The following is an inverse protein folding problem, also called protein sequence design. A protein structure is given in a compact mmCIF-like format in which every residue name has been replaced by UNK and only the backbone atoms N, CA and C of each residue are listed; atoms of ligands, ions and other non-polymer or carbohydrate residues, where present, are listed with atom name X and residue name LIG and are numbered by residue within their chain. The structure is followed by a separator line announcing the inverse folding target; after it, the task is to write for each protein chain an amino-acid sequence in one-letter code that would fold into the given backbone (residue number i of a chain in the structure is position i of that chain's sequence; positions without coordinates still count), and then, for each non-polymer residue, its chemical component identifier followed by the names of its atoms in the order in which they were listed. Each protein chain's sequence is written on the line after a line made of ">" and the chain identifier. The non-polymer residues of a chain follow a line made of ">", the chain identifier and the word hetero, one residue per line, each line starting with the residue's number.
data_IF_046890803644
#
_entry.id   IF_046890803644
#
_cell.length_a   1.000
_cell.length_b   1.000
_cell.length_c   1.000
_cell.angle_alpha   90.00
_cell.angle_beta   90.00
_cell.angle_gamma   90.00
#
_symmetry.space_group_name_H-M   'P 1'
#
loop_
_entity.id
_entity.type
_entity.pdbx_description
1 polymer ?
#
# COMPACT_ATOMS: atom_id res chain seq x y z
N UNK A 1 16.20 -22.92 -7.33
CA UNK A 1 14.93 -22.29 -7.13
C UNK A 1 14.27 -21.45 -8.89
N UNK A 2 13.29 -21.22 -9.47
CA UNK A 2 13.13 -20.53 -10.68
C UNK A 2 12.03 -19.87 -9.95
N UNK A 3 11.60 -18.40 -10.66
CA UNK A 3 10.29 -17.58 -10.35
C UNK A 3 10.28 -16.69 -11.67
N UNK A 4 8.60 -16.77 -11.37
CA UNK A 4 8.36 -15.71 -12.67
C UNK A 4 7.50 -15.01 -12.16
N UNK A 5 7.48 -13.98 -12.49
CA UNK A 5 6.59 -12.65 -11.89
C UNK A 5 5.44 -11.66 -13.05
N UNK A 6 4.35 -11.67 -12.55
CA UNK A 6 3.15 -10.54 -13.31
C UNK A 6 3.03 -9.25 -12.80
N UNK A 7 2.96 -8.04 -12.68
CA UNK A 7 3.23 -7.12 -12.44
C UNK A 7 1.57 -6.14 -13.49
N UNK A 8 1.43 -5.34 -12.34
CA UNK A 8 0.71 -4.15 -12.93
C UNK A 8 0.37 -2.78 -11.99
N UNK A 9 0.62 -1.48 -12.66
CA UNK A 9 0.25 -0.47 -12.00
C UNK A 9 -0.39 0.64 -13.05
N UNK A 10 -1.42 1.06 -12.49
CA UNK A 10 -2.65 2.18 -12.97
C UNK A 10 -2.76 3.11 -12.09
N UNK A 11 -3.22 3.94 -12.66
CA UNK A 11 -3.18 5.48 -12.22
C UNK A 11 -4.73 5.56 -11.97
N UNK A 12 -5.33 5.92 -10.68
CA UNK A 12 -6.45 6.30 -10.46
C UNK A 12 -6.67 8.11 -10.39
N UNK A 13 -7.75 8.69 -9.85
CA UNK A 13 -7.94 9.86 -9.87
C UNK A 13 -6.54 10.94 -10.22
N UNK A 14 -5.66 10.97 -9.57
CA UNK A 14 -4.53 11.22 -9.17
C UNK A 14 -3.83 12.15 -10.14
N UNK A 15 -3.29 13.29 -9.86
CA UNK A 15 -2.22 13.91 -11.26
C UNK A 15 -1.71 13.08 -11.85
N UNK A 16 -0.64 12.33 -10.53
CA UNK A 16 0.31 11.56 -10.90
C UNK A 16 -0.41 9.85 -10.25
N UNK A 17 0.60 9.05 -11.06
CA UNK A 17 0.57 7.75 -10.28
C UNK A 17 1.60 8.03 -8.81
N UNK A 18 1.09 7.51 -7.57
CA UNK A 18 2.09 8.09 -6.40
C UNK A 18 2.60 6.54 -6.15
N UNK A 19 1.92 4.97 -6.84
CA UNK A 19 1.77 4.20 -6.89
C UNK A 19 3.73 3.69 -7.26
N UNK A 20 4.67 2.96 -7.08
CA UNK A 20 5.27 2.38 -7.51
C UNK A 20 5.72 0.78 -7.35
N UNK A 21 6.22 0.44 -8.44
CA UNK A 21 6.70 -1.31 -8.23
C UNK A 21 8.47 -1.26 -8.39
N UNK A 22 8.32 -2.20 -7.43
CA UNK A 22 10.11 -2.58 -7.06
C UNK A 22 10.12 -4.08 -7.84
N UNK A 23 11.04 -3.88 -9.23
CA UNK A 23 11.52 -4.98 -9.44
C UNK A 23 12.95 -5.41 -10.04
N UNK A 24 13.80 -6.05 -8.84
CA UNK A 24 15.03 -6.58 -8.80
C UNK A 24 15.46 -7.58 -9.14
N UNK A 25 15.06 -8.35 -10.18
CA UNK A 25 15.43 -9.76 -9.97
C UNK A 25 16.97 -10.56 -9.90
N UNK A 26 17.88 -9.58 -10.29
CA UNK A 26 18.90 -10.05 -9.78
C UNK A 26 19.60 -10.17 -8.26
N UNK A 27 18.98 -9.24 -7.35
CA UNK A 27 18.91 -9.25 -6.02
C UNK A 27 17.70 -9.91 -5.39
N UNK A 28 16.91 -10.77 -6.57
CA UNK A 28 15.68 -11.24 -5.90
C UNK A 28 14.61 -10.67 -5.06
N UNK A 29 14.88 -8.82 -5.03
CA UNK A 29 14.03 -8.41 -4.69
C UNK A 29 12.92 -7.78 -5.39
N UNK A 30 11.49 -7.85 -4.72
CA UNK A 30 10.33 -7.78 -5.23
C UNK A 30 9.19 -6.69 -4.68
N UNK A 31 8.34 -5.53 -5.14
CA UNK A 31 8.03 -5.18 -4.08
C UNK A 31 6.72 -3.54 -4.47
N UNK A 32 5.36 -4.03 -3.88
CA UNK A 32 4.79 -2.96 -4.36
C UNK A 32 4.57 -1.57 -3.32
N UNK A 33 4.43 -0.52 -3.29
CA UNK A 33 4.44 0.60 -2.95
C UNK A 33 3.70 1.88 -2.94
N UNK A 34 2.75 2.30 -2.07
CA UNK A 34 1.94 3.38 -2.44
C UNK A 34 2.75 5.00 -1.54
N UNK A 35 2.56 5.73 -2.26
CA UNK A 35 3.03 7.21 -2.08
C UNK A 35 2.20 8.00 -1.12
N UNK A 36 2.52 8.21 0.03
CA UNK A 36 1.32 9.36 0.36
C UNK A 36 1.88 10.62 0.50
N UNK A 37 0.84 11.60 -0.22
CA UNK A 37 1.12 12.66 -0.19
C UNK A 37 0.88 13.41 0.95
N UNK A 38 1.36 14.70 1.44
CA UNK A 38 1.17 15.79 2.16
C UNK A 38 0.15 16.16 2.04
N UNK A 39 -0.91 16.61 3.67
CA UNK A 39 -1.74 17.09 3.80
C UNK A 39 -2.08 18.80 3.51
N UNK A 40 -0.91 19.61 3.26
CA UNK A 40 -0.12 20.40 2.62
C UNK A 40 -0.15 20.19 1.41
N UNK A 41 -0.51 20.86 0.29
CA UNK A 41 -0.45 20.66 -1.05
C UNK A 41 1.30 20.59 -0.66
N UNK A 42 2.34 19.86 -2.08
CA UNK A 42 3.50 20.31 -2.02
C UNK A 42 3.43 19.92 -3.58
N UNK A 43 3.99 20.67 -4.45
CA UNK A 43 4.64 20.05 -5.94
C UNK A 43 5.90 20.80 -5.88
N UNK A 44 7.13 19.80 -6.69
CA UNK A 44 8.46 20.70 -7.10
C UNK A 44 8.57 21.04 -8.23
N UNK A 45 9.60 21.45 -8.59
CA UNK A 45 9.45 22.30 -10.24
C UNK A 45 9.29 21.57 -11.26
N UNK A 46 9.34 19.82 -11.31
CA UNK A 46 8.64 18.77 -12.40
C UNK A 46 7.42 18.60 -11.46
N UNK A 47 6.51 18.85 -11.20
CA UNK A 47 5.10 19.16 -11.06
C UNK A 47 4.99 17.48 -10.25
N UNK A 48 5.79 16.94 -9.84
CA UNK A 48 6.37 15.49 -8.48
C UNK A 48 5.66 15.60 -7.29
N UNK A 49 4.61 15.41 -6.90
CA UNK A 49 3.93 15.25 -5.18
C UNK A 49 4.89 14.72 -4.66
N UNK A 50 4.53 15.22 -3.24
CA UNK A 50 5.90 14.20 -1.74
C UNK A 50 5.49 12.66 -1.86
N UNK A 51 4.25 12.47 -2.03
CA UNK A 51 3.96 10.68 -2.59
C UNK A 51 4.91 10.20 -3.13
N UNK A 52 4.64 10.88 -4.76
CA UNK A 52 5.58 9.92 -5.54
C UNK A 52 6.63 10.26 -5.17
N UNK A 53 7.69 11.23 -5.14
CA UNK A 53 8.95 11.00 -4.45
C UNK A 53 9.48 10.77 -3.85
N UNK A 54 8.87 9.81 -2.64
CA UNK A 54 8.92 8.96 -1.43
C UNK A 54 8.89 7.99 -1.86
N UNK A 55 7.83 7.53 -3.00
CA UNK A 55 7.61 5.97 -3.40
C UNK A 55 8.66 5.48 -3.94
N UNK A 56 8.81 6.80 -5.64
CA UNK A 56 10.09 6.61 -6.43
C UNK A 56 11.56 6.52 -5.55
N UNK A 57 11.75 7.42 -4.41
CA UNK A 57 13.10 7.29 -3.87
C UNK A 57 13.16 5.86 -3.30
N UNK A 58 12.16 4.77 -2.82
CA UNK A 58 12.29 3.97 -2.22
C UNK A 58 12.23 3.03 -3.28
N UNK A 59 11.64 3.18 -4.40
CA UNK A 59 11.81 2.01 -5.61
C UNK A 59 13.34 2.33 -5.69
N UNK A 60 13.91 3.18 -6.30
CA UNK A 60 15.23 3.31 -7.20
C UNK A 60 16.10 2.74 -5.73
N UNK A 61 16.20 3.42 -4.62
CA UNK A 61 16.81 2.56 -3.62
C UNK A 61 17.26 0.92 -3.75
N UNK A 62 15.76 0.21 -3.67
CA UNK A 62 15.70 -0.69 -3.60
C UNK A 62 16.52 -1.66 -4.88
N UNK A 63 16.15 -1.29 -6.31
CA UNK A 63 16.71 -1.33 -7.43
C UNK A 63 17.90 -1.51 -7.44
N UNK A 64 18.38 -0.65 -6.75
CA UNK A 64 20.00 -0.43 -6.66
C UNK A 64 20.76 -1.51 -5.90
N UNK A 65 19.75 -1.70 -4.80
CA UNK A 65 20.36 -2.57 -3.38
C UNK A 65 21.06 -4.16 -3.97
N UNK A 66 23.09 -4.07 -4.12
CA UNK A 66 23.71 -4.97 -4.20
C UNK A 66 24.14 -6.01 -2.99
N UNK A 67 24.10 -5.27 -1.65
CA UNK A 67 24.82 -5.67 -0.27
C UNK A 67 22.93 -6.80 0.34
N UNK A 68 23.80 -7.85 1.11
CA UNK A 68 23.32 -9.03 1.83
C UNK A 68 22.41 -8.30 2.68
N UNK A 69 23.11 -7.19 3.51
CA UNK A 69 22.18 -6.37 4.24
C UNK A 69 20.65 -7.22 4.50
N UNK A 70 19.98 -7.08 5.20
CA UNK A 70 18.04 -7.07 5.73
C UNK A 70 17.43 -6.20 5.62
N UNK A 71 16.38 -6.59 4.88
CA UNK A 71 15.55 -5.38 4.19
C UNK A 71 15.24 -4.63 5.46
N UNK A 72 15.21 -4.84 6.89
CA UNK A 72 14.81 -3.77 8.11
C UNK A 72 16.18 -2.47 7.66
N UNK A 73 17.56 -3.00 7.84
CA UNK A 73 18.60 -2.02 7.79
C UNK A 73 18.44 -1.28 6.24
N UNK A 74 18.11 -2.18 4.92
CA UNK A 74 17.77 -1.12 3.96
C UNK A 74 16.35 -0.71 4.09
N UNK A 75 15.40 -0.51 5.17
CA UNK A 75 13.88 0.24 5.38
C UNK A 75 14.54 1.40 6.08
N UNK A 76 15.55 1.18 7.46
CA UNK A 76 16.21 1.95 8.05
C UNK A 76 16.86 3.29 7.40
N UNK A 77 17.78 3.01 6.23
CA UNK A 77 18.51 3.55 5.42
C UNK A 77 17.88 4.48 4.45
N UNK A 78 16.96 3.85 3.99
CA UNK A 78 15.57 4.57 2.92
C UNK A 78 15.02 5.78 3.81
N UNK A 79 14.64 5.13 4.88
CA UNK A 79 13.43 6.22 5.63
C UNK A 79 14.06 7.49 6.03
N UNK A 80 15.76 7.54 6.34
CA UNK A 80 16.68 8.66 6.12
C UNK A 80 17.31 9.26 5.20
N UNK A 81 17.10 8.88 4.26
CA UNK A 81 17.46 9.27 2.78
C UNK A 81 16.17 9.90 2.52
N UNK A 82 14.64 9.88 2.83
CA UNK A 82 13.76 10.19 2.62
C UNK A 82 13.76 11.52 3.39
N UNK A 83 14.17 11.52 4.93
CA UNK A 83 13.96 12.77 5.87
C UNK A 83 15.23 13.80 4.99
N UNK A 84 16.06 13.26 4.20
CA UNK A 84 17.16 14.15 3.82
C UNK A 84 16.07 14.70 2.76
N UNK A 85 15.71 13.80 1.73
CA UNK A 85 14.78 14.58 0.68
C UNK A 85 14.28 15.69 0.86
N UNK A 86 13.16 15.45 2.14
CA UNK A 86 12.09 16.82 2.95
C UNK A 86 13.09 17.89 3.50
N UNK A 87 14.24 17.75 3.97
CA UNK A 87 14.77 18.90 4.06
C UNK A 87 15.80 19.48 2.94
N UNK A 88 16.08 18.88 1.96
CA UNK A 88 16.90 19.58 0.64
C UNK A 88 15.32 20.59 0.00
N UNK A 89 14.05 19.93 0.49
CA UNK A 89 13.02 20.39 0.12
C UNK A 89 12.24 22.05 0.90
N UNK A 90 13.08 21.98 1.72
CA UNK A 90 12.38 22.69 2.95
C UNK A 90 11.01 22.40 3.44
N UNK A 91 10.66 20.94 3.78
CA UNK A 91 9.96 20.73 4.59
C UNK A 91 9.97 20.72 5.95
N UNK A 92 8.93 21.31 6.71
CA UNK A 92 9.01 21.30 8.01
C UNK A 92 8.50 19.78 9.03
N UNK A 93 10.16 18.85 9.28
CA UNK A 93 9.51 17.92 10.18
C UNK A 93 9.04 17.86 10.99
N UNK A 94 8.63 18.79 11.84
CA UNK A 94 8.07 18.80 12.93
C UNK A 94 6.33 18.70 12.49
N UNK A 95 5.87 19.36 11.73
CA UNK A 95 4.76 19.14 11.35
C UNK A 95 4.50 17.56 10.26
N UNK A 96 3.36 17.10 11.21
CA UNK A 96 3.38 15.87 10.48
C UNK A 96 2.28 15.67 8.97
N UNK A 97 2.02 16.97 8.39
CA UNK A 97 0.86 17.79 7.95
C UNK A 97 1.74 17.53 7.25
N UNK A 98 3.06 18.16 6.42
CA UNK A 98 3.86 18.38 5.46
C UNK A 98 4.69 17.20 5.24
N UNK A 99 4.70 15.80 5.99
CA UNK A 99 5.46 15.16 6.15
C UNK A 99 5.16 14.09 4.22
N UNK A 100 5.95 13.46 3.60
CA UNK A 100 5.73 12.92 2.23
C UNK A 100 6.11 11.43 3.13
N UNK A 101 5.25 10.50 2.60
CA UNK A 101 5.67 8.94 3.16
C UNK A 101 5.24 8.09 1.93
N UNK A 102 5.73 6.57 2.37
CA UNK A 102 5.04 5.53 1.39
C UNK A 102 4.69 4.51 2.24
N UNK A 103 3.64 3.94 1.81
CA UNK A 103 3.22 2.83 2.64
C UNK A 103 4.06 1.51 1.51
N UNK A 104 4.07 0.61 2.06
CA UNK A 104 5.09 -0.57 1.43
C UNK A 104 4.90 -1.83 1.65
N UNK A 105 4.88 -2.83 1.31
CA UNK A 105 5.34 -4.46 1.02
C UNK A 105 6.50 -5.02 -0.17
N UNK A 106 7.77 -5.54 0.42
CA UNK A 106 8.61 -5.55 0.00
C UNK A 106 8.97 -7.15 0.45
N UNK A 107 9.65 -7.79 -0.54
CA UNK A 107 9.86 -9.48 0.00
C UNK A 107 11.10 -9.43 -1.48
N UNK A 108 12.36 -10.19 -0.13
CA UNK A 108 13.74 -10.90 -1.06
C UNK A 108 13.10 -12.64 -0.83
N UNK A 109 13.69 -12.92 -1.81
CA UNK A 109 13.67 -14.44 -2.30
C UNK A 109 14.91 -15.02 -2.12
N UNK A 110 15.23 -15.88 -0.91
CA UNK A 110 16.27 -16.94 -0.84
C UNK A 110 16.54 -18.18 -0.99
N UNK A 111 17.22 -18.71 -1.01
CA UNK A 111 17.79 -20.04 -1.19
C UNK A 111 16.68 -20.79 0.21
N UNK A 112 16.43 -20.54 1.39
CA UNK A 112 15.98 -20.77 2.97
C UNK A 112 14.73 -20.16 2.78
N UNK A 113 13.99 -19.35 2.17
CA UNK A 113 12.72 -18.90 2.22
C UNK A 113 12.27 -17.45 1.64
N UNK A 114 11.44 -16.46 1.85
CA UNK A 114 10.90 -15.51 1.62
C UNK A 114 10.94 -14.58 2.65
N UNK A 115 12.01 -13.71 2.45
CA UNK A 115 12.07 -12.47 4.23
C UNK A 115 10.72 -11.85 3.48
N UNK A 116 10.17 -11.29 4.44
CA UNK A 116 9.10 -9.36 4.03
C UNK A 116 9.19 -8.61 5.16
N UNK A 117 8.82 -7.62 4.45
CA UNK A 117 8.55 -6.27 5.28
C UNK A 117 7.56 -5.27 4.60
N UNK A 118 6.84 -4.94 5.52
CA UNK A 118 5.72 -3.65 5.86
C UNK A 118 5.42 -2.98 6.67
N UNK A 119 5.21 -1.77 5.79
CA UNK A 119 4.77 -0.62 6.84
C UNK A 119 3.29 -0.13 6.11
N UNK A 120 2.52 0.29 6.94
CA UNK A 120 0.94 0.97 6.11
C UNK A 120 0.18 0.21 6.03
N UNK A 121 -0.63 0.03 5.20
CA UNK A 121 -1.48 -0.96 4.62
C UNK A 121 -1.20 -1.54 3.10
N UNK A 122 -0.23 -1.69 2.32
CA UNK A 122 0.46 -2.93 1.52
C UNK A 122 0.28 -4.05 2.11
N UNK A 123 -0.01 -5.01 1.47
CA UNK A 123 -0.34 -5.83 1.74
C UNK A 123 0.61 -7.69 1.35
N UNK A 124 1.40 -8.34 1.54
CA UNK A 124 2.03 -9.34 1.26
C UNK A 124 1.13 -10.69 1.76
N UNK A 125 0.43 -11.58 0.96
CA UNK A 125 -0.39 -12.69 0.99
C UNK A 125 0.71 -13.57 0.50
N UNK A 126 0.94 -15.13 1.07
CA UNK A 126 1.37 -16.35 0.52
C UNK A 126 0.29 -17.45 0.26
N UNK A 127 0.69 -17.66 -0.70
CA UNK A 127 -0.51 -18.69 -1.08
C UNK A 127 0.33 -20.24 -1.47
N UNK A 128 -0.15 -21.15 -0.98
CA UNK A 128 0.38 -22.84 -1.13
C UNK A 128 -0.18 -23.63 -1.93
N UNK A 129 0.21 -24.73 -2.02
CA UNK A 129 -0.17 -25.50 -3.16
C UNK A 129 -1.55 -25.85 -2.69
N UNK A 130 -1.87 -26.20 -1.49
CA UNK A 130 -3.16 -26.29 -0.83
C UNK A 130 -4.44 -25.43 -1.20
N UNK A 131 -4.25 -24.07 -1.71
CA UNK A 131 -4.65 -22.92 -2.13
C UNK A 131 -5.18 -22.45 -0.86
N UNK A 132 -4.68 -22.98 0.23
CA UNK A 132 -4.32 -22.00 1.70
C UNK A 132 -3.71 -20.63 1.03
N UNK A 133 -4.50 -19.62 2.06
CA UNK A 133 -4.06 -18.20 1.70
C UNK A 133 -3.20 -17.46 3.22
N UNK A 134 -2.16 -17.11 3.37
CA UNK A 134 -1.61 -16.29 4.68
C UNK A 134 -1.65 -15.13 4.35
N UNK A 135 -1.99 -14.05 5.06
CA UNK A 135 -1.54 -12.55 5.02
C UNK A 135 0.30 -12.87 6.01
N UNK A 136 0.54 -12.08 5.31
CA UNK A 136 2.28 -12.10 5.99
C UNK A 136 2.23 -10.82 6.95
N UNK A 137 1.41 -9.80 6.18
CA UNK A 137 1.15 -8.47 7.00
C UNK A 137 -0.43 -8.55 7.25
N UNK A 138 -0.53 -7.11 7.49
CA UNK A 138 -1.91 -6.70 8.46
C UNK A 138 -2.06 -5.04 7.99
N UNK A 139 -3.52 -4.14 7.38
CA UNK A 139 -3.29 -3.23 7.50
C UNK A 139 -3.48 -2.46 8.67
N UNK A 140 -3.00 -1.57 8.66
CA UNK A 140 -2.27 -1.14 10.14
C UNK A 140 -3.19 -0.03 10.34
N UNK A 141 -3.53 1.02 9.31
CA UNK A 141 -4.75 2.21 9.24
C UNK A 141 -5.96 1.40 9.54
N UNK A 142 -6.58 0.40 9.16
CA UNK A 142 -8.00 -0.43 8.70
C UNK A 142 -8.71 0.44 10.20
N UNK A 143 -8.08 0.08 11.94
CA UNK A 143 -8.82 0.40 13.00
C UNK A 143 -8.87 2.13 12.91
N UNK A 144 -8.23 2.99 12.51
CA UNK A 144 -8.06 4.39 12.20
C UNK A 144 -9.17 4.73 10.89
N UNK A 145 -9.09 4.43 10.05
CA UNK A 145 -10.44 4.54 9.03
C UNK A 145 -11.64 3.82 9.67
N UNK A 146 -11.87 2.69 10.32
CA UNK A 146 -13.21 2.38 10.55
C UNK A 146 -14.18 3.30 10.80
N UNK A 147 -13.75 4.30 11.54
CA UNK A 147 -14.41 5.69 12.45
C UNK A 147 -15.18 6.58 11.57
N UNK A 148 -13.61 7.27 10.27
CA UNK A 148 -14.40 7.78 8.88
C UNK A 148 -15.92 6.44 8.05
N UNK A 149 -15.18 5.66 8.11
CA UNK A 149 -16.00 4.83 6.90
C UNK A 149 -17.41 4.82 7.77
N UNK A 150 -17.58 4.62 9.01
CA UNK A 150 -19.04 4.65 9.94
C UNK A 150 -19.69 6.18 9.56
N UNK A 151 -18.99 6.96 9.64
CA UNK A 151 -19.41 8.71 9.39
C UNK A 151 -19.68 8.61 8.09
N UNK A 152 -19.45 8.36 7.05
CA UNK A 152 -19.59 8.22 5.42
C UNK A 152 -20.77 7.30 5.13
N UNK A 153 -20.79 6.14 5.70
CA UNK A 153 -22.47 5.49 5.78
C UNK A 153 -23.43 6.41 6.40
N UNK A 154 -22.88 7.39 7.47
CA UNK A 154 -24.39 8.10 8.31
C UNK A 154 -24.36 8.76 7.87
N UNK A 155 -23.26 9.41 6.72
CA UNK A 155 -23.60 10.52 5.94
C UNK A 155 -24.67 9.80 4.65
N UNK A 156 -24.58 8.77 4.07
CA UNK A 156 -25.04 8.26 3.25
C UNK A 156 -26.59 8.19 3.70
N UNK A 157 -26.85 7.57 4.77
CA UNK A 157 -28.25 7.10 5.55
C UNK A 157 -28.84 8.71 5.33
N UNK A 158 -28.06 9.79 6.13
CA UNK A 158 -28.87 11.33 5.97
C UNK A 158 -29.27 11.71 5.07
N UNK A 159 -28.85 11.32 3.33
CA UNK A 159 -29.68 11.69 2.07
C UNK A 159 -28.20 12.55 1.31
N UNK A 160 -27.10 12.39 1.50
CA UNK A 160 -25.98 13.03 1.46
C UNK A 160 -25.24 11.80 -0.06
N UNK A 161 -25.56 12.38 -1.11
CA UNK A 161 -25.60 11.70 -2.64
C UNK A 161 -24.39 12.46 -3.16
N UNK A 162 -23.35 12.85 -2.74
CA UNK A 162 -22.31 13.29 -3.37
C UNK A 162 -20.50 12.97 -2.66
N UNK A 163 -19.47 12.27 -3.49
CA UNK A 163 -18.73 12.00 -2.66
C UNK A 163 -17.99 13.18 -2.04
N UNK A 164 -18.10 14.73 -2.74
CA UNK A 164 -17.58 15.69 -2.15
C UNK A 164 -18.12 16.07 -0.97
N UNK A 165 -19.31 16.15 -0.53
CA UNK A 165 -20.05 16.58 0.68
C UNK A 165 -20.25 14.97 1.79
N UNK A 166 -19.96 14.24 1.09
CA UNK A 166 -19.40 13.13 2.03
C UNK A 166 -17.97 13.02 2.48
N UNK A 167 -16.72 13.26 2.12
CA UNK A 167 -15.94 13.77 2.43
C UNK A 167 -15.57 14.75 3.20
N UNK A 168 -16.24 15.80 3.43
CA UNK A 168 -15.96 17.12 4.54
C UNK A 168 -16.65 16.12 5.06
N UNK A 169 -17.41 15.17 5.64
CA UNK A 169 -18.19 14.41 7.14
C UNK A 169 -16.89 14.02 7.55
N UNK A 170 -15.79 13.43 6.76
CA UNK A 170 -14.47 12.23 6.92
C UNK A 170 -13.62 13.55 7.16
N UNK A 171 -12.85 14.06 6.60
CA UNK A 171 -12.04 15.46 6.37
C UNK A 171 -11.00 15.70 7.60
N UNK A 172 -11.78 15.99 8.68
CA UNK A 172 -11.21 16.01 10.44
C UNK A 172 -10.82 14.58 10.53
N UNK A 173 -11.72 13.86 10.76
CA UNK A 173 -11.03 12.45 11.03
C UNK A 173 -10.14 11.84 10.45
N UNK A 174 -9.53 11.78 9.08
CA UNK A 174 -8.75 11.54 8.17
C UNK A 174 -6.75 12.64 8.45
N UNK A 175 -7.65 13.88 8.93
CA UNK A 175 -6.29 14.64 9.15
C UNK A 175 -5.46 14.56 10.70
N UNK A 176 -6.57 13.80 11.92
CA UNK A 176 -6.62 13.47 12.92
C UNK A 176 -5.91 12.09 12.55
N UNK A 177 -6.23 11.31 11.83
CA UNK A 177 -5.26 10.03 11.54
C UNK A 177 -4.23 10.19 11.37
N UNK A 178 -3.67 11.34 10.52
CA UNK A 178 -2.20 11.87 10.06
C UNK A 178 -1.27 11.87 11.03
N UNK A 179 -1.91 12.11 12.15
CA UNK A 179 -1.23 12.77 13.06
C UNK A 179 -0.89 11.57 14.37
N UNK A 180 -1.44 10.35 14.03
CA UNK A 180 -0.94 9.12 14.52
C UNK A 180 -0.70 7.83 14.00
N UNK A 181 0.46 8.84 12.83
CA UNK A 181 1.71 7.98 12.21
C UNK A 181 2.57 7.86 13.00
N UNK A 182 3.32 6.85 12.88
CA UNK A 182 4.31 6.55 13.70
C UNK A 182 4.47 6.83 15.03
N UNK A 183 3.11 6.44 15.72
CA UNK A 183 2.63 6.43 17.42
C UNK A 183 2.28 5.07 17.85
N UNK A 184 2.51 4.89 18.96
CA UNK A 184 1.47 3.79 19.87
C UNK A 184 0.33 3.72 19.52
N UNK A 185 -0.42 2.54 19.17
CA UNK A 185 -1.86 2.85 18.88
C UNK A 185 -1.92 3.53 17.37
N UNK A 186 -1.55 3.95 16.58
CA UNK A 186 -1.33 4.15 15.23
C UNK A 186 -1.37 3.40 14.29
N UNK A 187 -0.38 3.54 13.26
CA UNK A 187 0.20 2.70 12.53
C UNK A 187 1.14 3.59 11.81
N UNK A 188 2.35 2.26 10.89
CA UNK A 188 3.54 2.61 10.79
C UNK A 188 3.64 3.33 9.06
N UNK A 189 4.53 4.10 8.75
CA UNK A 189 4.82 4.97 7.90
C UNK A 189 5.94 5.11 7.64
N UNK A 190 6.73 5.12 6.25
CA UNK A 190 8.19 5.37 5.74
C UNK A 190 8.10 7.11 5.66
N UNK A 191 8.10 8.03 6.35
CA UNK A 191 8.02 9.25 6.40
C UNK A 191 9.71 10.38 7.04
N UNK A 192 10.55 9.36 6.93
CA UNK A 192 11.69 10.24 7.86
C UNK A 192 11.40 10.40 9.05
N UNK A 193 10.52 10.03 9.89
CA UNK A 193 10.67 10.15 11.17
C UNK A 193 11.65 8.88 11.64
N UNK A 194 12.54 8.98 12.69
CA UNK A 194 13.53 8.21 13.32
C UNK A 194 12.71 6.23 13.82
N UNK A 195 11.48 7.35 14.51
CA UNK A 195 10.43 6.35 15.09
C UNK A 195 9.63 5.28 14.43
N UNK A 196 9.71 5.72 12.88
CA UNK A 196 8.97 4.85 11.82
C UNK A 196 9.41 3.27 12.01
N UNK A 197 10.68 2.99 12.47
CA UNK A 197 11.78 1.62 12.37
C UNK A 197 10.77 1.22 13.10
N UNK A 198 10.03 1.57 14.80
CA UNK A 198 9.17 1.16 16.22
C UNK A 198 7.97 -0.31 15.29
N UNK A 199 7.81 0.36 13.86
CA UNK A 199 6.06 -0.11 13.12
C UNK A 199 6.75 -0.20 12.04
N UNK A 200 7.86 -1.26 11.52
CA UNK A 200 8.24 -2.25 10.37
C UNK A 200 7.46 -3.17 10.91
N UNK A 201 6.28 -4.01 10.11
CA UNK A 201 6.27 -5.78 10.39
C UNK A 201 7.28 -6.18 9.34
N UNK A 202 8.34 -7.07 9.86
CA UNK A 202 9.31 -7.85 9.37
C UNK A 202 9.36 -9.19 9.84
N UNK A 203 9.75 -10.46 8.32
CA UNK A 203 9.82 -11.80 8.95
C UNK A 203 9.97 -12.67 8.02
N UNK A 204 10.39 -13.83 7.86
CA UNK A 204 10.69 -15.17 7.58
C UNK A 204 9.77 -16.11 7.43
N UNK A 205 9.73 -16.30 5.88
CA UNK A 205 8.74 -17.87 5.67
C UNK A 205 9.25 -18.99 5.02
N UNK A 206 9.52 -20.04 5.51
CA UNK A 206 9.94 -20.93 4.54
C UNK A 206 9.25 -21.23 3.13
N UNK A 207 9.72 -22.08 2.37
CA UNK A 207 9.13 -22.54 0.75
C UNK A 207 8.55 -23.30 0.57
N UNK A 208 8.18 -24.12 1.84
CA UNK A 208 7.46 -25.48 2.11
C UNK A 208 5.86 -25.20 1.27
N UNK A 209 6.00 -26.26 0.01
CA UNK A 209 4.72 -25.45 -0.41
C UNK A 209 4.27 -24.30 -0.91
N UNK A 210 5.11 -23.34 -0.92
CA UNK A 210 4.76 -21.89 -1.47
C UNK A 210 4.78 -21.85 -2.82
N UNK A 211 3.18 -21.63 -3.60
CA UNK A 211 2.98 -21.27 -4.72
C UNK A 211 3.34 -20.24 -5.38
N UNK A 212 2.74 -19.42 -4.51
CA UNK A 212 2.61 -17.15 -5.09
C UNK A 212 2.84 -17.02 -3.97
N UNK A 213 3.22 -15.58 -3.93
CA UNK A 213 3.26 -14.52 -3.09
C UNK A 213 2.82 -13.05 -3.69
N UNK A 214 1.81 -12.72 -3.13
CA UNK A 214 0.90 -11.33 -4.29
C UNK A 214 1.26 -10.15 -3.02
N UNK A 215 1.57 -9.46 -3.63
CA UNK A 215 1.73 -7.88 -2.94
C UNK A 215 0.69 -6.83 -3.95
N UNK A 216 0.21 -6.16 -2.81
CA UNK A 216 -0.77 -5.64 -3.19
C UNK A 216 -0.64 -4.12 -2.36
N UNK A 217 -1.08 -2.76 -3.24
CA UNK A 217 -1.46 -1.50 -2.57
C UNK A 217 -2.73 -1.61 -2.30
N UNK A 218 -3.27 -0.25 -1.57
CA UNK A 218 -5.00 -0.48 -1.14
C UNK A 218 -5.59 -0.79 -2.22
N UNK A 219 -5.58 0.12 -3.27
CA UNK A 219 -6.13 0.70 -4.44
C UNK A 219 -6.52 -1.19 -5.41
N UNK A 220 -5.50 -1.78 -4.53
CA UNK A 220 -5.94 -3.00 -5.08
C UNK A 220 -7.14 -4.18 -4.34
N UNK A 221 -7.28 -3.26 -3.55
CA UNK A 221 -8.48 -4.21 -2.65
C UNK A 221 -10.09 -3.95 -2.73
N UNK A 222 -10.70 -5.36 -2.63
CA UNK A 222 -11.91 -5.22 -3.17
C UNK A 222 -13.34 -4.65 -2.26
N UNK A 223 -13.83 -3.90 -2.70
CA UNK A 223 -14.84 -3.27 -1.52
C UNK A 223 -15.53 -4.64 -0.70
N UNK A 224 -15.44 -4.23 0.71
CA UNK A 224 -16.02 -5.91 1.44
C UNK A 224 -17.11 -6.06 1.23
N UNK A 225 -17.79 -5.32 0.86
CA UNK A 225 -19.11 -5.71 0.34
C UNK A 225 -19.87 -7.08 -0.75
N UNK A 226 -18.71 -6.83 -1.75
CA UNK A 226 -18.63 -8.12 -2.41
C UNK A 226 -17.82 -9.43 -2.13
N UNK A 227 -17.72 -9.46 -1.39
CA UNK A 227 -17.15 -10.14 -0.26
C UNK A 227 -17.85 -11.02 0.70
N UNK A 228 -18.44 -12.45 -0.07
CA UNK A 228 -19.24 -13.41 1.00
C UNK A 228 -18.40 -13.72 2.05
N UNK A 229 -19.77 -13.29 3.25
CA UNK A 229 -19.61 -13.34 4.79
C UNK A 229 -18.99 -14.57 5.43
N UNK A 230 -19.38 -15.30 4.63
CA UNK A 230 -18.29 -17.07 5.24
C UNK A 230 -17.07 -16.78 4.34
N UNK A 231 -16.38 -16.22 3.84
CA UNK A 231 -15.35 -15.99 3.02
C UNK A 231 -14.11 -15.18 3.87
N UNK A 232 -13.05 -15.77 3.73
CA UNK A 232 -12.11 -14.99 4.39
C UNK A 232 -11.71 -13.95 3.41
N UNK A 233 -11.70 -12.91 3.99
CA UNK A 233 -11.70 -11.61 2.50
C UNK A 233 -10.10 -11.73 1.97
N UNK A 234 -8.80 -12.51 2.34
CA UNK A 234 -7.91 -12.33 1.68
C UNK A 234 -7.52 -13.22 1.05
N UNK A 235 -8.30 -14.60 1.02
CA UNK A 235 -8.53 -15.36 0.52
C UNK A 235 -9.38 -15.66 -0.68
N UNK A 236 -10.40 -14.93 -0.29
CA UNK A 236 -11.35 -14.53 -1.61
C UNK A 236 -10.29 -13.21 -2.53
N UNK A 237 -9.99 -12.26 -2.02
CA UNK A 237 -9.35 -11.54 -3.13
C UNK A 237 -7.84 -12.09 -4.01
N UNK A 238 -6.95 -13.47 -3.07
CA UNK A 238 -5.96 -13.94 -3.80
C UNK A 238 -6.52 -15.01 -4.90
N UNK A 239 -7.95 -15.51 -4.60
CA UNK A 239 -8.07 -16.42 -5.47
C UNK A 239 -8.90 -15.79 -6.63
N UNK A 240 -9.49 -14.61 -5.85
CA UNK A 240 -10.30 -13.89 -7.84
C UNK A 240 -9.11 -13.44 -8.62
N UNK A 241 -7.77 -12.91 -7.99
CA UNK A 241 -6.33 -12.34 -8.86
C UNK A 241 -5.97 -13.30 -9.70
N UNK A 242 -5.95 -14.61 -8.73
CA UNK A 242 -5.28 -15.70 -9.86
C UNK A 242 -6.02 -16.55 -10.88
N UNK A 243 -7.28 -16.43 -10.27
CA UNK A 243 -8.24 -17.43 -11.39
C UNK A 243 -8.69 -16.67 -12.86
N UNK A 244 -8.30 -15.22 -12.28
CA UNK A 244 -8.49 -14.21 -13.24
C UNK A 244 -7.49 -13.12 -14.44
N UNK A 245 -6.12 -13.83 -13.54
CA UNK A 245 -5.13 -12.95 -13.53
C UNK A 245 -5.41 -11.53 -13.15
N UNK A 246 -4.20 -10.95 -12.86
CA UNK A 246 -3.85 -9.58 -12.37
C UNK A 246 -4.08 -8.51 -13.17
N UNK A 247 -4.34 -8.32 -14.64
CA UNK A 247 -5.06 -7.35 -15.59
C UNK A 247 -6.45 -7.38 -15.60
N UNK A 248 -6.74 -9.00 -15.11
CA UNK A 248 -8.58 -8.54 -15.30
C UNK A 248 -9.14 -8.05 -14.30
N UNK A 249 -8.25 -8.58 -13.11
CA UNK A 249 -9.23 -8.61 -11.79
C UNK A 249 -8.84 -6.65 -11.09
N UNK A 250 -8.06 -5.95 -12.23
CA UNK A 250 -7.99 -4.71 -12.16
C UNK A 250 -8.87 -3.90 -12.80
N UNK A 251 -9.21 -4.75 -13.79
CA UNK A 251 -10.00 -4.02 -14.59
C UNK A 251 -11.28 -3.93 -14.10
N UNK A 252 -11.64 -4.98 -13.47
CA UNK A 252 -13.04 -5.04 -12.93
C UNK A 252 -12.73 -4.06 -12.15
N UNK A 253 -11.97 -3.99 -11.13
CA UNK A 253 -12.05 -2.54 -9.78
C UNK A 253 -12.65 -1.15 -10.18
N UNK A 254 -11.52 -1.35 -11.40
CA UNK A 254 -12.37 0.28 -12.10
C UNK A 254 -13.49 0.18 -12.70
N UNK A 255 -14.02 -0.94 -13.09
CA UNK A 255 -15.50 -1.12 -13.50
C UNK A 255 -16.50 -1.25 -12.44
N UNK A 256 -16.13 -1.37 -10.80
CA UNK A 256 -17.09 -1.55 -10.41
C UNK A 256 -16.70 0.35 -9.25
N UNK A 257 -15.36 0.76 -9.50
CA UNK A 257 -15.34 2.46 -9.03
C UNK A 257 -16.07 3.12 -10.14
N UNK A 258 -16.14 2.62 -11.50
CA UNK A 258 -16.66 3.88 -12.53
C UNK A 258 -18.05 3.40 -12.40
N UNK A 259 -18.93 2.38 -12.38
CA UNK A 259 -20.07 2.42 -11.70
C UNK A 259 -20.68 3.06 -10.34
N UNK A 260 -19.91 3.53 -9.06
CA UNK A 260 -20.04 4.13 -8.15
C UNK A 260 -18.73 5.21 -7.99
N UNK A 261 -19.60 6.03 -8.68
CA UNK A 261 -17.85 7.72 -8.76
C UNK A 261 -18.46 8.05 -7.46
N UNK A 262 -19.30 8.12 -7.09
CA UNK A 262 -19.97 9.20 -5.75
C UNK A 262 -19.73 7.98 -4.53
N UNK A 263 -19.07 7.00 -4.40
CA UNK A 263 -18.84 6.23 -3.57
C UNK A 263 -19.47 5.85 -2.29
N UNK A 264 -20.99 5.56 -2.71
CA UNK A 264 -22.22 4.95 -2.42
C UNK A 264 -22.69 3.86 -2.02
N UNK A 265 -21.99 3.23 -3.09
CA UNK A 265 -22.59 1.47 -3.23
C UNK A 265 -21.20 0.70 -2.31
N UNK A 266 -20.30 1.04 -2.62
CA UNK A 266 -18.76 0.64 -1.69
C UNK A 266 -18.31 2.04 -1.63
N UNK A 267 -18.16 2.07 -0.36
CA UNK A 267 -17.44 2.76 0.49
C UNK A 267 -16.08 3.09 0.60
N UNK A 268 -15.74 4.63 -0.22
CA UNK A 268 -14.48 4.81 -0.42
C UNK A 268 -14.03 6.22 -0.25
N UNK A 269 -12.82 6.91 0.31
CA UNK A 269 -13.26 8.39 0.22
C UNK A 269 -12.15 8.99 -0.92
N UNK A 270 -12.20 8.25 -2.22
CA UNK A 270 -12.11 8.84 -3.23
C UNK A 270 -12.24 8.10 -4.53
N UNK A 271 -12.88 8.13 -5.70
CA UNK A 271 -13.47 8.05 -6.56
C UNK A 271 -12.34 6.66 -6.99
N UNK A 272 -11.30 6.77 -7.52
CA UNK A 272 -10.50 6.01 -7.66
C UNK A 272 -8.93 5.83 -7.48
N UNK A 273 -8.51 4.45 -6.84
CA UNK A 273 -6.95 4.83 -6.08
C UNK A 273 -5.97 4.84 -7.16
N UNK A 274 -4.80 4.25 -6.81
CA UNK A 274 -3.67 4.58 -7.78
C UNK A 274 -3.58 2.63 -7.59
N UNK A 275 -3.47 1.67 -7.96
CA UNK A 275 -3.43 0.31 -8.43
C UNK A 275 -2.14 -0.20 -8.69
N UNK A 276 -1.67 -0.77 -7.60
CA UNK A 276 -0.24 -1.13 -8.14
C UNK A 276 -0.21 -3.02 -7.45
N UNK A 277 0.10 -4.17 -7.74
CA UNK A 277 0.25 -5.30 -7.47
C UNK A 277 1.01 -6.19 -8.40
N UNK A 278 1.53 -7.05 -7.81
CA UNK A 278 2.20 -8.63 -7.94
C UNK A 278 2.03 -9.40 -7.67
N UNK A 279 2.19 -10.55 -8.48
CA UNK A 279 2.45 -11.98 -8.14
C UNK A 279 3.68 -12.58 -8.51
N UNK A 280 4.12 -13.30 -7.58
CA UNK A 280 5.21 -13.45 -7.89
C UNK A 280 5.22 -15.38 -7.55
N UNK A 281 4.93 -16.17 -8.58
CA UNK A 281 4.95 -17.93 -9.04
C UNK A 281 6.24 -18.76 -8.55
N UNK A 282 6.24 -19.85 -7.80
CA UNK A 282 7.47 -20.32 -7.30
C UNK A 282 7.03 -21.51 -8.39
N UNK A 283 8.16 -22.42 -8.91
CA UNK A 283 8.46 -23.09 -9.63
C UNK A 283 9.44 -24.20 -9.34
#
# INVERSE_FOLDING_TARGET
>A
MFVTYEEITKKGVGILNEDAIITHPKANLYGALDGVSSLVPYLNSKKETGGFIAANLVKNYFESVTDPGSLKDHMIEVNDLLREQMVLANIDLEKKEELWGAALAIVRIQDDGVEFIQTGDCMTLAVYDNEEVRPLTWRQVSHLEAPAFAKWQEGITKGLKSQKDLHETVIDTIKKNRYRANTDGGYGVLNGEKDAVRFFEYGKINLTCLKHIILLTDGMFLPTNIVPEQSSYWSFVAQRILNKGIKLYTQELIELEECDPECIQHIRFKKSDDKTAMVINFH
#
